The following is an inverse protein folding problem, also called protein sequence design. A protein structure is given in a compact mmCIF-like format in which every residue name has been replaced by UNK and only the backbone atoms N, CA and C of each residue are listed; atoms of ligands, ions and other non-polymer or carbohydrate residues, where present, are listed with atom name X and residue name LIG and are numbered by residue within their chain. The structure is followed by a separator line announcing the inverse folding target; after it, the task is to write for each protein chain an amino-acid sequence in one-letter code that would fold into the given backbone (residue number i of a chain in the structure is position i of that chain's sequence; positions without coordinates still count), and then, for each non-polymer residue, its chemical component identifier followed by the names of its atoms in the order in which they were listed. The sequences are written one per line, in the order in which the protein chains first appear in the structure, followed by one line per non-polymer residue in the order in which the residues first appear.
data_IF_542880546178
#
_entry.id   IF_542880546178
#
_cell.length_a   1.000
_cell.length_b   1.000
_cell.length_c   1.000
_cell.angle_alpha   90.00
_cell.angle_beta   90.00
_cell.angle_gamma   90.00
#
_symmetry.space_group_name_H-M   'P 1'
#
loop_
_entity.id
_entity.type
_entity.pdbx_description
1 polymer ?
#
# COMPACT_ATOMS: atom_id res chain seq x y z
N UNK A 1 15.11 37.88 24.96
CA UNK A 1 15.88 36.72 25.89
C UNK A 1 14.63 36.21 26.42
N UNK A 2 13.28 36.17 26.17
CA UNK A 2 12.23 35.51 26.69
C UNK A 2 12.16 33.93 27.47
N UNK A 3 12.59 33.33 28.34
CA UNK A 3 12.46 32.09 29.16
C UNK A 3 10.85 31.88 28.99
N UNK A 4 10.27 31.20 27.71
CA UNK A 4 9.29 30.29 28.45
C UNK A 4 9.09 30.01 29.72
N UNK A 5 8.54 29.72 30.35
CA UNK A 5 8.70 29.04 31.86
C UNK A 5 8.62 27.48 31.52
N UNK A 6 9.23 26.75 31.85
CA UNK A 6 9.37 25.03 31.72
C UNK A 6 8.86 24.64 32.01
N UNK A 7 7.49 24.93 32.82
CA UNK A 7 6.39 24.22 33.29
C UNK A 7 5.22 24.31 32.40
N UNK A 8 5.36 25.07 31.40
CA UNK A 8 4.52 24.96 30.19
C UNK A 8 5.07 24.12 29.25
N UNK A 9 6.10 23.76 29.06
CA UNK A 9 6.85 22.54 28.14
C UNK A 9 6.35 21.15 28.32
N UNK A 10 7.23 21.40 29.66
CA UNK A 10 6.97 19.83 30.28
C UNK A 10 5.24 19.63 30.46
N UNK A 11 4.37 20.61 30.63
CA UNK A 11 2.66 20.04 30.49
C UNK A 11 2.41 19.46 29.52
N UNK A 12 3.00 20.37 27.86
CA UNK A 12 2.72 19.82 26.53
C UNK A 12 3.10 19.00 26.65
N UNK A 13 4.32 18.12 26.61
CA UNK A 13 4.77 16.96 26.26
C UNK A 13 4.28 16.03 27.17
N UNK A 14 3.58 16.11 28.50
CA UNK A 14 2.86 15.11 28.78
C UNK A 14 1.46 14.75 28.40
N UNK A 15 0.93 15.99 28.09
CA UNK A 15 -0.41 15.31 27.14
C UNK A 15 -0.38 14.87 25.96
N UNK A 16 0.77 15.06 24.66
CA UNK A 16 1.43 14.11 23.69
C UNK A 16 1.63 12.93 23.64
N UNK A 17 2.31 12.55 25.03
CA UNK A 17 2.15 11.22 26.43
C UNK A 17 1.48 10.78 26.60
N UNK A 18 0.41 11.01 26.85
CA UNK A 18 -0.90 10.54 27.42
C UNK A 18 -1.92 10.71 26.02
N UNK A 19 -2.00 11.08 24.67
CA UNK A 19 -1.94 11.15 23.85
C UNK A 19 -2.07 9.65 23.29
N UNK A 20 -0.47 9.74 22.87
CA UNK A 20 -0.07 8.05 22.53
C UNK A 20 -0.44 7.02 23.45
N UNK A 21 -0.48 6.95 24.35
CA UNK A 21 -0.07 5.79 25.28
C UNK A 21 -1.38 5.05 24.95
N UNK A 22 -2.52 4.91 24.94
CA UNK A 22 -3.55 4.51 24.24
C UNK A 22 -3.07 3.22 23.23
N UNK A 23 -2.39 4.24 22.60
CA UNK A 23 -1.90 3.57 20.72
C UNK A 23 -1.12 2.48 21.25
N UNK A 24 -0.32 2.82 21.90
CA UNK A 24 1.21 1.90 22.05
C UNK A 24 0.50 0.83 22.88
N UNK A 25 -0.18 0.99 23.51
CA UNK A 25 -1.02 -0.16 24.69
C UNK A 25 -1.61 -1.03 23.91
N UNK A 26 -2.44 -0.70 23.00
CA UNK A 26 -3.15 -1.25 21.59
C UNK A 26 -1.95 -2.12 20.91
N UNK A 27 -1.36 -1.67 20.76
CA UNK A 27 -0.09 -2.34 20.01
C UNK A 27 1.12 -3.03 20.61
N UNK A 28 1.05 -3.23 21.60
CA UNK A 28 1.66 -4.15 22.39
C UNK A 28 0.68 -5.25 22.84
N UNK A 29 -1.00 -5.12 22.67
CA UNK A 29 -1.69 -5.92 22.79
C UNK A 29 -1.96 -6.90 21.79
N UNK A 30 -1.86 -6.11 20.44
CA UNK A 30 -1.59 -7.03 19.12
C UNK A 30 -0.69 -7.87 18.98
N UNK A 31 0.64 -7.38 19.15
CA UNK A 31 1.70 -8.10 18.69
C UNK A 31 2.24 -9.03 20.26
N UNK A 32 1.70 -8.69 20.99
CA UNK A 32 2.29 -9.92 22.29
C UNK A 32 3.48 -9.23 22.72
N UNK A 33 3.95 -7.96 22.94
CA UNK A 33 5.12 -7.60 23.04
C UNK A 33 5.29 -7.80 24.52
N UNK A 34 4.37 -7.76 25.33
CA UNK A 34 4.26 -8.29 26.91
C UNK A 34 5.12 -7.36 27.63
N UNK A 35 4.74 -5.62 27.43
CA UNK A 35 5.72 -4.65 28.10
C UNK A 35 5.09 -4.34 29.47
N UNK A 36 5.75 -3.98 30.35
CA UNK A 36 5.03 -3.44 31.90
C UNK A 36 4.12 -2.10 31.23
N UNK A 37 2.83 -1.70 32.22
CA UNK A 37 2.40 -0.87 32.16
C UNK A 37 3.14 0.70 32.71
N UNK A 38 2.96 1.48 31.82
CA UNK A 38 2.95 2.75 33.21
C UNK A 38 2.25 3.71 33.76
N UNK A 39 2.54 3.42 34.78
CA UNK A 39 1.83 3.43 36.32
C UNK A 39 0.91 5.12 36.01
N UNK A 40 1.95 6.06 36.08
CA UNK A 40 1.62 7.36 35.48
C UNK A 40 0.82 7.97 34.48
N UNK A 41 1.15 7.22 33.48
CA UNK A 41 0.06 7.33 32.47
C UNK A 41 -1.11 6.58 32.00
N UNK A 42 -1.15 5.33 32.87
CA UNK A 42 -2.45 4.67 33.51
C UNK A 42 -3.81 5.47 34.27
N UNK A 43 -2.42 6.12 35.11
CA UNK A 43 -3.43 6.72 35.90
C UNK A 43 -3.89 8.34 35.79
N UNK A 44 -3.68 8.87 34.31
CA UNK A 44 -3.72 9.69 33.63
C UNK A 44 -3.60 11.23 34.52
N UNK A 45 -2.33 11.15 35.48
CA UNK A 45 -1.79 12.08 36.45
C UNK A 45 -2.33 13.53 35.41
N UNK A 46 -2.81 14.33 36.09
CA UNK A 46 -2.66 16.01 35.92
C UNK A 46 -2.02 16.74 35.90
N UNK A 47 -1.01 16.73 37.03
CA UNK A 47 0.61 17.56 36.95
C UNK A 47 1.26 16.42 37.54
N UNK A 48 2.04 15.79 36.37
CA UNK A 48 2.89 14.75 36.52
C UNK A 48 4.50 15.57 37.23
N UNK A 49 5.14 14.76 38.11
CA UNK A 49 5.98 15.25 38.24
C UNK A 49 7.10 15.19 37.09
N UNK A 50 8.42 16.04 37.32
CA UNK A 50 9.44 15.39 36.10
C UNK A 50 10.03 13.98 36.21
N UNK A 51 10.18 13.43 37.34
CA UNK A 51 10.59 12.15 37.33
C UNK A 51 9.52 11.12 36.76
N UNK A 52 8.22 11.42 36.88
CA UNK A 52 7.30 10.92 35.90
C UNK A 52 7.31 11.01 34.34
N UNK A 53 7.56 12.26 33.79
CA UNK A 53 8.04 12.80 32.81
C UNK A 53 9.12 11.90 31.97
N UNK A 54 9.99 11.53 33.18
CA UNK A 54 10.87 11.18 32.81
C UNK A 54 10.84 9.59 32.41
N UNK A 55 9.98 9.39 33.25
CA UNK A 55 9.85 7.82 33.30
C UNK A 55 9.28 7.31 32.00
N UNK A 56 7.88 8.22 31.85
CA UNK A 56 7.34 8.21 30.50
C UNK A 56 8.16 7.67 29.39
N UNK A 57 9.17 9.11 29.08
CA UNK A 57 9.87 9.16 27.89
C UNK A 57 10.47 7.63 27.92
N UNK A 58 10.97 7.57 29.00
CA UNK A 58 11.80 5.75 28.55
C UNK A 58 10.90 5.00 28.65
N UNK A 59 9.71 4.26 29.29
CA UNK A 59 8.89 3.74 28.56
C UNK A 59 8.71 3.62 27.28
N UNK A 60 8.36 4.98 26.69
CA UNK A 60 8.27 5.06 25.02
C UNK A 60 9.84 4.46 24.46
N UNK A 61 10.87 4.96 24.49
CA UNK A 61 12.25 4.67 24.11
C UNK A 61 12.28 3.20 24.17
N UNK A 62 11.80 2.60 25.78
CA UNK A 62 12.02 0.56 25.24
C UNK A 62 11.23 0.47 24.64
N UNK A 63 9.99 0.41 24.72
CA UNK A 63 8.97 0.72 23.38
C UNK A 63 8.97 0.38 22.17
N UNK A 64 9.80 1.69 21.80
CA UNK A 64 9.86 1.98 20.23
C UNK A 64 11.07 0.88 19.75
N UNK A 65 12.20 0.85 20.59
CA UNK A 65 13.06 -0.52 20.54
C UNK A 65 12.60 -1.94 20.33
N UNK A 66 11.78 -2.35 20.60
CA UNK A 66 10.73 -3.25 20.39
C UNK A 66 9.84 -3.43 19.60
N UNK A 67 8.92 -2.24 19.17
CA UNK A 67 8.30 -2.03 18.40
C UNK A 67 9.13 -2.27 16.46
N UNK A 68 8.75 -3.32 15.60
CA UNK A 68 9.14 -3.52 14.47
C UNK A 68 8.32 -2.44 13.24
N UNK A 69 9.08 -1.83 12.37
CA UNK A 69 8.01 -0.93 11.56
C UNK A 69 6.77 -1.72 10.77
N UNK A 70 7.43 -3.33 10.46
CA UNK A 70 6.30 -4.03 9.51
C UNK A 70 4.67 -4.07 11.01
N UNK A 71 4.72 -4.39 11.95
CA UNK A 71 3.95 -4.06 13.26
C UNK A 71 2.98 -2.76 13.21
N UNK A 72 3.60 -1.88 13.10
CA UNK A 72 3.52 -0.54 13.06
C UNK A 72 2.52 -0.24 11.68
N UNK A 73 3.21 -0.74 10.81
CA UNK A 73 2.29 -0.52 9.28
C UNK A 73 1.04 -1.25 9.73
N UNK A 74 1.10 -3.03 9.98
CA UNK A 74 -0.19 -3.53 10.23
C UNK A 74 -1.15 -2.97 11.10
N UNK A 75 -0.24 -2.63 12.14
CA UNK A 75 -1.76 -1.99 13.31
C UNK A 75 -2.69 -1.04 12.33
N UNK A 76 -1.52 0.38 11.98
CA UNK A 76 -2.17 1.71 11.60
C UNK A 76 -3.24 1.02 10.33
N UNK A 77 -3.39 0.28 9.85
CA UNK A 77 -3.93 0.04 8.72
C UNK A 77 -5.27 -1.00 9.06
N UNK A 78 -5.27 -1.13 9.92
CA UNK A 78 -6.16 -2.28 10.48
C UNK A 78 -6.59 -1.80 12.03
N UNK A 79 -6.42 -0.60 12.81
CA UNK A 79 -6.72 -0.09 13.76
C UNK A 79 -8.21 0.85 13.36
N UNK A 80 -9.28 1.38 14.58
CA UNK A 80 -9.86 2.11 14.23
C UNK A 80 -9.09 3.39 15.09
N UNK A 81 -7.89 3.20 15.97
CA UNK A 81 -7.96 3.61 17.26
C UNK A 81 -7.35 4.89 16.48
N UNK A 82 -6.74 5.46 15.49
CA UNK A 82 -6.06 6.14 15.12
C UNK A 82 -6.34 7.52 14.37
N UNK A 83 -5.97 8.43 14.92
CA UNK A 83 -6.07 9.98 14.21
C UNK A 83 -5.75 10.87 13.64
N UNK A 84 -5.54 11.49 12.91
CA UNK A 84 -4.75 12.82 12.54
C UNK A 84 -3.86 13.11 13.49
N UNK A 85 -4.48 13.37 14.59
CA UNK A 85 -4.10 14.08 15.75
C UNK A 85 -3.03 13.01 16.51
N UNK A 86 -3.50 11.19 16.33
CA UNK A 86 -2.71 10.68 16.88
C UNK A 86 -1.62 9.88 16.22
N UNK A 87 -1.04 10.53 14.45
CA UNK A 87 -0.39 10.79 13.35
C UNK A 87 0.49 11.37 13.86
N UNK A 88 -0.20 12.63 13.76
CA UNK A 88 0.88 14.03 14.64
C UNK A 88 1.28 13.61 15.13
N UNK A 89 1.13 13.30 16.46
CA UNK A 89 1.63 13.17 18.05
C UNK A 89 2.98 11.79 17.58
N UNK A 90 2.69 11.24 17.42
CA UNK A 90 3.48 9.98 16.56
C UNK A 90 4.76 10.27 16.08
N UNK A 91 4.43 11.31 14.87
CA UNK A 91 5.51 11.50 13.51
C UNK A 91 6.03 12.58 15.16
N UNK A 92 5.84 13.48 15.31
CA UNK A 92 6.80 14.48 16.44
C UNK A 92 7.37 13.83 17.67
N UNK A 93 7.00 12.27 18.36
CA UNK A 93 8.09 12.12 18.85
C UNK A 93 8.83 11.41 18.22
N UNK A 94 9.10 10.76 16.88
CA UNK A 94 9.81 10.30 16.46
C UNK A 94 11.06 10.61 16.15
N UNK A 95 10.44 12.46 15.70
CA UNK A 95 11.07 13.51 15.24
C UNK A 95 11.98 13.99 16.57
N UNK A 96 11.46 13.86 17.55
CA UNK A 96 12.08 14.50 18.91
C UNK A 96 13.07 13.72 19.45
N UNK A 97 13.12 12.86 18.88
CA UNK A 97 14.22 12.24 19.22
C UNK A 97 15.69 12.63 19.12
N UNK A 98 16.66 12.97 19.99
CA UNK A 98 18.20 13.39 20.13
C UNK A 98 18.85 12.39 18.77
N UNK A 99 19.01 11.16 18.74
CA UNK A 99 19.23 10.11 17.59
C UNK A 99 18.31 9.28 17.30
N UNK A 100 18.39 9.28 16.44
CA UNK A 100 17.48 8.91 15.40
C UNK A 100 18.55 7.23 14.37
N UNK A 101 17.93 5.75 14.68
CA UNK A 101 18.27 5.01 14.13
C UNK A 101 17.41 4.64 12.76
N UNK A 102 18.28 3.84 12.15
CA UNK A 102 18.00 3.19 11.00
C UNK A 102 16.60 2.52 10.66
N UNK A 103 15.92 2.38 12.22
CA UNK A 103 14.52 1.85 12.31
C UNK A 103 13.55 2.55 12.42
N UNK A 104 13.84 4.29 13.48
CA UNK A 104 13.48 5.12 13.32
C UNK A 104 13.37 5.76 12.19
N UNK A 105 14.23 5.84 10.79
CA UNK A 105 14.16 6.14 9.75
C UNK A 105 12.89 5.27 8.76
N UNK A 106 12.70 3.63 9.21
CA UNK A 106 11.78 3.52 8.30
C UNK A 106 10.51 3.62 8.86
N UNK A 107 10.25 3.84 10.27
CA UNK A 107 8.82 4.27 11.12
C UNK A 107 8.68 5.72 10.67
N UNK A 108 9.61 6.53 10.77
CA UNK A 108 9.21 7.95 10.32
C UNK A 108 8.66 7.81 8.70
N UNK A 109 9.35 6.86 7.83
CA UNK A 109 8.67 7.15 6.38
C UNK A 109 7.97 6.74 5.92
N UNK A 110 7.29 5.46 6.99
CA UNK A 110 6.25 4.61 6.65
C UNK A 110 5.01 5.90 7.50
N UNK A 111 5.28 6.59 8.98
CA UNK A 111 3.98 7.31 9.28
C UNK A 111 4.12 8.63 8.77
N UNK A 112 4.73 9.52 7.53
CA UNK A 112 5.09 10.67 6.88
C UNK A 112 3.80 10.04 5.57
N UNK A 113 4.13 8.72 5.30
CA UNK A 113 3.73 8.28 3.97
C UNK A 113 1.68 8.23 4.46
N UNK A 114 1.44 7.60 5.20
CA UNK A 114 0.64 7.38 6.28
C UNK A 114 -0.08 8.73 6.44
N UNK A 115 0.18 9.58 7.04
CA UNK A 115 -0.19 11.07 7.44
C UNK A 115 -0.62 11.74 5.87
N UNK A 116 0.43 11.74 5.19
CA UNK A 116 0.19 12.62 3.66
C UNK A 116 -1.11 11.35 3.33
N UNK A 117 -1.51 10.54 3.51
CA UNK A 117 -2.69 9.63 2.70
C UNK A 117 -3.66 9.21 3.58
N UNK A 118 -3.17 10.02 4.65
CA UNK A 118 -5.09 10.25 5.70
C UNK A 118 -5.69 11.76 5.41
N UNK A 119 -4.35 12.64 4.84
CA UNK A 119 -5.00 13.82 4.50
C UNK A 119 -5.02 14.09 3.21
N UNK A 120 -5.06 13.72 2.47
CA UNK A 120 -4.86 13.76 0.78
C UNK A 120 -6.40 13.40 0.33
N UNK A 121 -6.92 14.28 -0.54
CA UNK A 121 -8.33 14.23 -0.88
C UNK A 121 -8.38 12.38 -1.42
N UNK A 122 -9.01 11.83 -1.77
CA UNK A 122 -9.85 10.81 -2.18
C UNK A 122 -9.94 10.89 -3.42
N UNK A 123 -9.89 12.22 -4.30
CA UNK A 123 -9.74 11.88 -5.69
C UNK A 123 -8.38 12.58 -6.32
N UNK A 124 -7.79 12.57 -5.58
CA UNK A 124 -6.11 13.34 -6.23
C UNK A 124 -5.17 12.30 -7.02
N UNK A 125 -5.29 13.22 -8.28
CA UNK A 125 -4.29 12.82 -9.33
C UNK A 125 -2.82 12.59 -8.72
N UNK A 126 -2.38 11.72 -9.59
CA UNK A 126 -1.07 11.24 -9.43
C UNK A 126 -0.29 12.61 -10.18
N UNK A 127 -0.53 13.55 -10.88
CA UNK A 127 -0.46 14.50 -11.73
C UNK A 127 0.27 15.78 -10.20
N UNK A 128 -0.88 15.96 -9.69
CA UNK A 128 -1.38 17.25 -8.38
C UNK A 128 0.23 16.48 -7.26
N UNK A 129 0.55 15.64 -7.55
CA UNK A 129 1.22 15.09 -6.32
C UNK A 129 2.48 15.80 -6.37
N UNK A 130 2.68 17.11 -6.62
CA UNK A 130 3.83 17.52 -6.32
C UNK A 130 4.34 18.00 -5.18
N UNK A 131 5.54 18.12 -5.16
CA UNK A 131 6.61 18.59 -3.98
C UNK A 131 6.18 19.49 -3.20
N UNK A 132 6.11 20.17 -3.67
CA UNK A 132 5.21 21.41 -3.17
C UNK A 132 3.79 21.65 -2.42
N UNK A 133 3.01 20.60 -2.94
CA UNK A 133 1.70 19.80 -2.58
C UNK A 133 2.16 18.55 -1.10
N UNK A 134 2.81 18.43 -1.18
CA UNK A 134 3.38 17.35 -0.11
C UNK A 134 4.27 18.05 1.35
N UNK A 135 4.88 19.11 0.79
CA UNK A 135 5.43 20.05 1.96
C UNK A 135 4.15 20.70 2.75
N UNK A 136 3.18 21.08 1.43
CA UNK A 136 2.49 21.27 2.40
C UNK A 136 1.35 20.90 3.66
N UNK A 137 0.84 19.86 2.69
CA UNK A 137 0.51 18.81 3.86
C UNK A 137 1.30 18.24 4.90
N UNK A 138 2.47 18.46 4.83
CA UNK A 138 3.28 17.68 6.16
C UNK A 138 3.72 19.26 7.17
N UNK A 139 3.63 20.36 6.63
CA UNK A 139 3.57 21.91 6.99
C UNK A 139 3.58 21.51 8.37
N UNK A 140 2.62 20.93 9.46
CA UNK A 140 2.48 21.05 10.73
C UNK A 140 3.12 19.72 11.43
N UNK A 141 3.67 19.10 10.57
CA UNK A 141 4.28 18.16 11.35
C UNK A 141 5.92 18.97 11.63
N UNK A 142 6.88 19.30 10.71
CA UNK A 142 8.00 20.07 11.18
C UNK A 142 7.88 21.73 11.64
N UNK A 143 8.57 21.86 12.61
CA UNK A 143 8.82 23.54 13.16
C UNK A 143 9.36 23.88 12.68
N UNK A 144 9.75 24.42 11.58
CA UNK A 144 10.51 25.13 10.71
C UNK A 144 11.38 24.37 9.61
N UNK A 145 11.36 24.73 8.26
CA UNK A 145 12.58 24.41 7.40
C UNK A 145 12.56 24.67 5.95
N UNK A 146 13.50 24.33 5.06
CA UNK A 146 13.03 24.33 3.84
C UNK A 146 12.78 22.99 3.49
N UNK A 147 11.57 22.76 2.49
CA UNK A 147 10.53 21.84 2.12
C UNK A 147 11.16 21.48 0.51
N UNK A 148 12.32 22.07 0.19
CA UNK A 148 12.76 22.31 -1.41
C UNK A 148 13.63 20.84 -1.55
N UNK A 149 13.41 20.29 -2.03
CA UNK A 149 13.92 18.52 -2.84
C UNK A 149 15.63 19.12 -2.96
N UNK A 150 16.51 18.20 -2.17
CA UNK A 150 17.95 18.18 -2.87
C UNK A 150 17.78 17.79 -3.97
N UNK A 151 18.88 18.43 -4.76
CA UNK A 151 19.61 17.97 -5.76
C UNK A 151 19.84 16.49 -6.09
N UNK A 152 20.56 15.57 -5.07
CA UNK A 152 20.59 14.46 -4.88
C UNK A 152 19.53 13.19 -4.94
N UNK A 153 18.30 13.71 -4.72
CA UNK A 153 17.22 13.44 -4.81
C UNK A 153 16.30 13.09 -6.38
N UNK A 154 16.87 14.07 -7.08
CA UNK A 154 16.68 14.17 -8.36
C UNK A 154 16.48 12.81 -8.94
N UNK A 155 16.89 11.47 -8.61
CA UNK A 155 16.98 10.63 -9.07
C UNK A 155 15.52 9.69 -8.70
N UNK A 156 14.95 10.40 -8.04
CA UNK A 156 13.58 9.80 -7.38
C UNK A 156 12.70 10.05 -8.69
N UNK A 157 12.55 11.11 -9.21
CA UNK A 157 11.65 11.35 -10.23
C UNK A 157 12.13 10.55 -12.06
N UNK A 158 13.26 10.09 -12.03
CA UNK A 158 13.04 9.05 -13.01
C UNK A 158 12.65 7.57 -12.68
N UNK A 159 12.90 7.44 -11.27
CA UNK A 159 12.57 6.10 -10.41
C UNK A 159 10.77 6.32 -11.29
N UNK A 160 10.40 7.27 -10.57
CA UNK A 160 8.58 7.30 -10.61
C UNK A 160 8.46 6.93 -12.24
N UNK A 161 8.87 8.01 -13.10
CA UNK A 161 8.64 7.67 -14.53
C UNK A 161 9.09 6.50 -15.11
N UNK A 162 9.53 5.93 -15.08
CA UNK A 162 9.78 4.57 -14.82
C UNK A 162 8.64 3.59 -14.58
N UNK A 163 8.84 3.51 -13.10
CA UNK A 163 7.50 2.78 -12.76
C UNK A 163 6.15 2.93 -13.17
N UNK A 164 5.72 4.35 -13.74
CA UNK A 164 4.55 4.68 -14.37
C UNK A 164 4.24 4.23 -15.88
N UNK A 165 5.39 3.77 -16.90
CA UNK A 165 5.45 2.39 -17.63
C UNK A 165 5.51 1.60 -17.40
N UNK A 166 5.94 1.16 -16.50
CA UNK A 166 5.47 -0.60 -16.00
C UNK A 166 4.05 -0.77 -16.73
N UNK A 167 3.78 -1.73 -17.12
CA UNK A 167 2.30 -2.54 -17.83
C UNK A 167 2.18 -3.84 -16.50
N UNK A 168 2.81 -4.53 -15.96
CA UNK A 168 2.26 -5.76 -15.25
C UNK A 168 3.35 -5.18 -13.82
N UNK A 169 2.80 -6.10 -12.47
CA UNK A 169 3.88 -5.93 -11.52
C UNK A 169 5.14 -6.82 -11.37
N UNK A 170 5.36 -7.64 -12.61
CA UNK A 170 6.56 -8.06 -12.80
C UNK A 170 7.61 -7.58 -13.69
N UNK A 171 6.71 -6.41 -14.39
CA UNK A 171 7.61 -5.44 -15.08
C UNK A 171 8.53 -4.69 -13.76
N UNK A 172 7.34 -3.52 -12.71
CA UNK A 172 8.04 -3.22 -11.59
C UNK A 172 9.17 -3.66 -10.98
N UNK A 173 8.80 -5.02 -10.87
CA UNK A 173 9.60 -5.79 -9.57
C UNK A 173 11.37 -6.37 -10.43
N UNK A 174 10.88 -6.52 -11.82
CA UNK A 174 12.23 -6.81 -12.66
C UNK A 174 13.16 -5.68 -13.01
N UNK A 175 12.46 -4.21 -13.07
CA UNK A 175 12.69 -2.82 -13.59
C UNK A 175 13.84 -2.63 -11.97
N UNK A 176 13.42 -3.06 -10.80
CA UNK A 176 14.35 -2.92 -9.11
C UNK A 176 13.99 -1.65 -8.89
N UNK A 177 12.67 -0.66 -9.27
CA UNK A 177 13.02 0.49 -8.98
C UNK A 177 12.58 0.69 -7.58
N UNK A 178 12.06 -0.21 -6.53
CA UNK A 178 11.72 -0.60 -5.28
C UNK A 178 13.00 -0.40 -4.22
N UNK A 179 13.71 -1.46 -5.50
CA UNK A 179 15.54 -1.27 -4.47
C UNK A 179 16.32 -0.49 -4.76
N UNK A 180 16.09 -0.06 -6.23
CA UNK A 180 16.92 1.51 -6.24
C UNK A 180 16.17 2.52 -4.80
N UNK A 181 15.30 2.86 -4.64
CA UNK A 181 14.19 3.77 -4.09
C UNK A 181 15.03 3.43 -2.38
N UNK A 182 14.97 2.14 -2.28
CA UNK A 182 15.51 1.87 -0.80
C UNK A 182 16.76 1.74 -0.85
N UNK A 183 17.81 1.89 -1.71
CA UNK A 183 19.32 1.80 -1.57
C UNK A 183 19.25 3.34 -1.50
N UNK A 184 18.91 4.34 -1.92
CA UNK A 184 18.92 5.75 -2.16
C UNK A 184 18.22 6.53 -0.73
N UNK A 185 17.56 5.48 -0.14
CA UNK A 185 17.39 6.32 1.06
C UNK A 185 18.13 5.81 2.34
N UNK A 186 18.64 4.29 1.93
CA UNK A 186 19.66 3.87 2.90
C UNK A 186 20.73 4.50 2.85
N UNK A 187 21.28 4.93 2.32
CA UNK A 187 22.51 5.77 1.70
C UNK A 187 22.87 7.28 2.02
N UNK A 188 21.20 7.89 2.12
CA UNK A 188 21.06 9.18 2.85
C UNK A 188 21.60 9.41 4.23
N UNK A 189 21.36 8.37 5.09
CA UNK A 189 22.11 7.94 6.38
C UNK A 189 21.02 9.38 6.87
N UNK A 190 21.50 10.10 7.62
CA UNK A 190 21.15 11.79 8.07
C UNK A 190 20.86 12.28 7.21
N UNK A 191 21.43 12.56 6.49
CA UNK A 191 20.73 13.44 5.51
C UNK A 191 19.22 13.12 5.19
N UNK A 192 18.81 12.47 5.40
CA UNK A 192 17.34 11.78 5.01
C UNK A 192 16.31 12.76 6.10
N UNK A 193 16.90 13.30 7.18
CA UNK A 193 16.03 13.72 8.29
C UNK A 193 16.10 14.91 8.16
N UNK A 194 16.63 15.85 7.02
CA UNK A 194 16.12 17.12 6.46
C UNK A 194 14.84 16.98 5.65
N UNK A 195 13.78 18.43 6.21
CA UNK A 195 12.67 18.31 5.66
C UNK A 195 12.64 18.02 4.17
N UNK A 196 12.82 18.85 3.38
CA UNK A 196 13.11 18.45 2.48
C UNK A 196 12.98 16.99 1.71
N UNK A 197 14.17 16.40 2.20
CA UNK A 197 14.32 15.07 1.53
C UNK A 197 13.06 14.09 2.65
N UNK A 198 13.13 14.20 3.68
CA UNK A 198 11.41 13.44 3.72
C UNK A 198 10.47 13.99 2.82
N UNK A 199 9.70 15.21 2.78
CA UNK A 199 9.16 15.70 1.49
C UNK A 199 9.45 14.46 0.37
N UNK A 200 10.56 14.86 -0.25
CA UNK A 200 10.53 13.98 -1.62
C UNK A 200 10.53 12.59 -1.67
N UNK A 201 11.25 11.71 -0.19
CA UNK A 201 10.70 11.00 -0.10
C UNK A 201 9.34 10.25 0.26
N UNK A 202 8.50 10.71 1.20
CA UNK A 202 7.00 10.42 1.35
C UNK A 202 6.03 10.59 0.10
N UNK A 203 6.50 11.53 -1.07
CA UNK A 203 5.88 11.47 -2.21
C UNK A 203 6.45 10.53 -3.06
N UNK A 204 7.39 9.90 -3.20
CA UNK A 204 8.16 8.91 -3.72
C UNK A 204 7.53 7.64 -3.29
N UNK A 205 7.13 7.19 -2.12
CA UNK A 205 6.37 6.34 -1.36
C UNK A 205 5.02 6.28 -1.51
N UNK A 206 3.93 7.39 -1.64
CA UNK A 206 2.98 7.56 -2.06
C UNK A 206 2.55 7.03 -3.25
N UNK A 207 3.40 8.00 -4.44
CA UNK A 207 3.66 7.56 -5.82
C UNK A 207 3.74 6.01 -6.36
N UNK A 208 4.62 5.77 -5.22
CA UNK A 208 4.88 4.28 -5.71
C UNK A 208 4.02 2.80 -5.00
N UNK A 209 3.03 3.58 -4.21
CA UNK A 209 1.90 2.73 -3.46
C UNK A 209 1.04 2.70 -4.65
N UNK A 210 0.57 3.63 -5.13
CA UNK A 210 -0.66 3.68 -5.80
C UNK A 210 -0.03 3.21 -7.26
N UNK A 211 0.64 3.18 -8.07
CA UNK A 211 1.44 2.58 -9.02
C UNK A 211 1.39 0.73 -8.85
N UNK A 212 1.96 0.57 -7.65
CA UNK A 212 1.49 -0.64 -7.06
C UNK A 212 0.42 -1.29 -7.20
N UNK A 213 -0.46 -0.56 -6.55
CA UNK A 213 -2.30 -0.90 -6.56
C UNK A 213 -2.54 -0.78 -8.11
N UNK A 214 -2.17 0.05 -8.78
CA UNK A 214 -2.82 0.32 -10.25
C UNK A 214 -2.50 -0.96 -11.21
N UNK A 215 -0.99 -1.46 -10.67
CA UNK A 215 -0.39 -2.85 -11.62
C UNK A 215 -1.10 -3.91 -11.31
N UNK A 216 -1.27 -4.36 -9.70
CA UNK A 216 -1.78 -4.60 -8.99
C UNK A 216 -3.28 -5.68 -9.34
N UNK A 217 -4.46 -4.69 -9.68
CA UNK A 217 -5.10 -4.55 -10.19
C UNK A 217 -5.74 -4.88 -11.35
N UNK A 218 -4.66 -4.13 -12.46
CA UNK A 218 -4.21 -4.87 -13.89
C UNK A 218 -4.17 -6.22 -14.25
N UNK A 219 -2.89 -6.44 -13.16
CA UNK A 219 -2.45 -8.14 -13.57
C UNK A 219 -4.04 -8.91 -12.95
N UNK A 220 -4.60 -8.65 -11.87
CA UNK A 220 -5.58 -9.33 -11.21
C UNK A 220 -6.60 -9.42 -12.48
N UNK A 221 -7.05 -8.73 -13.21
CA UNK A 221 -8.31 -8.14 -14.10
C UNK A 221 -7.98 -9.26 -14.99
N UNK A 222 -6.45 -8.92 -15.93
CA UNK A 222 -5.74 -9.39 -17.03
C UNK A 222 -5.78 -11.40 -16.48
N UNK A 223 -5.65 -11.66 -15.28
CA UNK A 223 -6.30 -13.19 -14.60
C UNK A 223 -7.41 -13.53 -14.91
N UNK A 224 -8.18 -12.71 -14.17
CA UNK A 224 -9.83 -13.26 -14.69
C UNK A 224 -10.23 -13.37 -16.10
N UNK A 225 -9.76 -11.97 -17.09
CA UNK A 225 -10.36 -12.25 -18.07
C UNK A 225 -9.50 -13.40 -19.32
N UNK A 226 -8.32 -13.62 -18.84
CA UNK A 226 -7.85 -14.86 -19.68
C UNK A 226 -7.95 -16.27 -18.84
N UNK A 227 -8.93 -16.41 -17.40
CA UNK A 227 -9.42 -17.24 -17.38
C UNK A 227 -10.39 -18.24 -17.85
N UNK A 228 -11.25 -16.40 -18.27
CA UNK A 228 -12.59 -16.50 -19.01
C UNK A 228 -12.43 -17.05 -20.56
N UNK A 229 -11.51 -16.42 -20.89
CA UNK A 229 -10.86 -16.76 -22.04
C UNK A 229 -10.40 -18.28 -22.66
N UNK A 230 -9.84 -18.97 -22.15
CA UNK A 230 -8.86 -20.20 -21.87
C UNK A 230 -10.44 -20.94 -21.51
N UNK A 231 -11.43 -20.67 -20.84
CA UNK A 231 -12.81 -21.80 -20.20
C UNK A 231 -13.64 -21.14 -21.54
N UNK A 232 -13.87 -20.32 -22.60
CA UNK A 232 -14.57 -20.32 -23.65
C UNK A 232 -13.44 -20.88 -24.65
N UNK A 233 -11.96 -21.33 -25.07
CA UNK A 233 -11.63 -22.07 -25.75
C UNK A 233 -11.34 -23.31 -25.50
N UNK A 234 -12.48 -23.71 -24.22
CA UNK A 234 -12.32 -25.45 -23.65
C UNK A 234 -11.89 -25.88 -22.63
N UNK A 235 -10.73 -25.05 -22.37
CA UNK A 235 -9.64 -25.48 -21.24
C UNK A 235 -10.16 -24.84 -20.03
N UNK A 236 -10.84 -26.79 -19.06
CA UNK A 236 -11.21 -26.73 -17.74
C UNK A 236 -9.94 -26.46 -16.28
N UNK A 237 -9.09 -27.14 -17.18
CA UNK A 237 -7.66 -27.15 -15.89
C UNK A 237 -6.49 -26.66 -16.49
N UNK A 238 -5.55 -26.45 -15.73
CA UNK A 238 -3.80 -25.63 -15.71
C UNK A 238 -3.51 -25.94 -14.80
N UNK A 239 -1.97 -26.24 -15.55
CA UNK A 239 -1.08 -26.92 -14.29
C UNK A 239 -0.30 -25.15 -14.17
N UNK A 240 -0.99 -25.25 -13.02
CA UNK A 240 -0.27 -24.19 -12.14
C UNK A 240 0.59 -24.26 -10.96
N UNK A 241 1.68 -24.74 -10.75
CA UNK A 241 2.68 -25.85 -10.03
C UNK A 241 3.77 -24.11 -9.80
N UNK A 242 4.57 -23.46 -10.75
CA UNK A 242 4.76 -22.65 -10.72
C UNK A 242 4.56 -21.19 -9.79
N UNK A 243 3.26 -21.05 -9.79
CA UNK A 243 2.06 -20.10 -8.69
C UNK A 243 1.79 -20.88 -7.45
N UNK A 244 2.92 -21.97 -7.25
CA UNK A 244 1.99 -23.11 -6.03
C UNK A 244 1.10 -23.54 -6.00
N UNK A 245 0.32 -23.77 -7.31
CA UNK A 245 -1.09 -24.06 -7.11
C UNK A 245 -0.54 -26.15 -7.48
N UNK A 246 -1.74 -26.66 -7.90
CA UNK A 246 -1.94 -28.07 -7.91
C UNK A 246 -1.45 -28.42 -9.63
N UNK A 247 -0.78 -29.10 -10.32
CA UNK A 247 -0.78 -29.59 -11.52
C UNK A 247 -2.08 -29.27 -12.81
N UNK A 248 -2.96 -29.44 -12.03
CA UNK A 248 -4.45 -29.80 -12.28
C UNK A 248 -5.75 -28.70 -11.96
N UNK A 249 -5.15 -27.52 -11.52
CA UNK A 249 -6.36 -26.55 -11.39
C UNK A 249 -7.49 -26.62 -12.16
N UNK A 250 -8.56 -26.37 -11.02
CA UNK A 250 -9.60 -26.11 -11.94
C UNK A 250 -9.77 -24.51 -12.12
N UNK A 251 -10.00 -24.16 -13.45
CA UNK A 251 -10.50 -22.49 -13.70
C UNK A 251 -11.25 -21.84 -13.13
N UNK A 252 -12.65 -22.31 -12.73
CA UNK A 252 -13.57 -22.18 -11.53
C UNK A 252 -12.79 -21.97 -9.94
N UNK A 253 -11.74 -22.46 -9.56
CA UNK A 253 -11.41 -22.78 -8.15
C UNK A 253 -10.17 -21.54 -8.62
N UNK A 254 -9.60 -21.60 -9.44
CA UNK A 254 -8.21 -20.04 -9.68
C UNK A 254 -8.99 -18.69 -9.79
N UNK A 255 -10.56 -18.97 -10.71
CA UNK A 255 -11.47 -17.54 -9.75
C UNK A 255 -11.76 -17.39 -8.82
N UNK A 256 -12.23 -18.23 -7.90
CA UNK A 256 -12.31 -17.65 -6.45
C UNK A 256 -11.45 -17.54 -5.70
N UNK A 257 -10.56 -17.78 -5.95
CA UNK A 257 -9.05 -17.34 -4.92
C UNK A 257 -8.73 -16.12 -5.74
N UNK A 258 -8.62 -16.05 -7.26
CA UNK A 258 -8.53 -14.42 -7.53
C UNK A 258 -9.56 -13.34 -6.99
N UNK A 259 -10.85 -13.86 -6.77
CA UNK A 259 -11.76 -12.67 -6.25
C UNK A 259 -11.11 -12.73 -4.62
N UNK A 260 -10.85 -13.61 -4.28
CA UNK A 260 -10.75 -13.41 -2.65
C UNK A 260 -9.57 -12.25 -2.17
N UNK A 261 -8.31 -12.32 -3.33
CA UNK A 261 -7.06 -11.57 -3.33
C UNK A 261 -7.51 -10.19 -3.56
N UNK A 262 -8.94 -9.60 -4.48
CA UNK A 262 -9.42 -8.15 -4.79
C UNK A 262 -9.52 -7.61 -2.72
N UNK A 263 -9.94 -8.52 -1.89
CA UNK A 263 -10.12 -8.19 -0.24
C UNK A 263 -9.14 -8.28 0.75
N UNK A 264 -7.85 -9.18 -0.03
CA UNK A 264 -6.88 -9.45 1.30
C UNK A 264 -5.86 -8.75 -0.03
N UNK A 265 -5.50 -8.16 -0.72
CA UNK A 265 -4.36 -6.88 -0.74
C UNK A 265 -4.98 -5.26 0.05
N UNK A 266 -5.66 -5.07 0.01
CA UNK A 266 -6.31 -4.01 0.53
C UNK A 266 -5.97 -4.30 2.60
N UNK A 267 -5.88 -5.02 2.95
CA UNK A 267 -5.25 -5.67 4.16
C UNK A 267 -4.03 -6.27 4.92
N UNK A 268 -3.51 -6.79 3.53
CA UNK A 268 -2.03 -7.03 3.93
C UNK A 268 -1.02 -6.13 2.94
N UNK A 269 -0.39 -5.45 3.59
CA UNK A 269 1.09 -5.00 3.26
C UNK A 269 2.06 -5.34 3.34
N UNK A 270 1.93 -7.12 4.01
CA UNK A 270 2.83 -7.87 4.33
C UNK A 270 2.48 -9.31 3.72
N UNK A 271 3.14 -9.51 2.61
CA UNK A 271 4.03 -10.73 2.33
C UNK A 271 4.46 -10.50 0.96
N UNK A 272 5.74 -11.19 0.49
CA UNK A 272 5.88 -11.11 -0.85
C UNK A 272 5.55 -12.35 -1.23
N UNK A 273 5.09 -13.62 -0.99
CA UNK A 273 4.77 -14.72 -1.57
C UNK A 273 3.36 -14.85 -2.54
N UNK A 274 1.91 -13.99 -1.89
CA UNK A 274 0.94 -13.77 -2.43
C UNK A 274 1.24 -13.22 -3.63
N UNK A 275 2.06 -12.38 -3.87
CA UNK A 275 2.21 -11.08 -4.83
C UNK A 275 2.76 -12.32 -6.04
N UNK A 276 3.58 -12.69 -5.91
CA UNK A 276 5.13 -13.79 -6.39
C UNK A 276 3.76 -14.87 -6.94
N UNK A 277 2.97 -14.75 -6.40
CA UNK A 277 1.83 -16.10 -6.88
C UNK A 277 1.13 -15.54 -7.86
N UNK A 278 0.60 -14.47 -7.52
CA UNK A 278 -0.30 -13.40 -8.93
C UNK A 278 0.68 -13.08 -9.83
N UNK A 279 2.29 -12.96 -9.74
CA UNK A 279 3.16 -12.99 -11.20
C UNK A 279 3.36 -14.10 -11.83
N UNK A 280 3.38 -15.04 -10.79
CA UNK A 280 3.53 -16.43 -11.31
C UNK A 280 2.21 -16.93 -12.27
N UNK A 281 1.22 -16.55 -11.47
CA UNK A 281 -0.05 -17.09 -12.12
C UNK A 281 -0.32 -16.20 -13.52
N UNK A 282 -0.14 -15.31 -13.51
CA UNK A 282 -0.29 -14.39 -14.77
C UNK A 282 0.33 -14.73 -15.60
N UNK A 283 1.87 -15.14 -15.30
CA UNK A 283 3.07 -16.02 -16.49
C UNK A 283 2.05 -17.25 -17.23
N UNK A 284 1.54 -18.24 -16.26
CA UNK A 284 1.07 -19.62 -16.75
C UNK A 284 -0.34 -19.05 -17.29
N UNK A 285 -1.08 -17.83 -17.07
CA UNK A 285 -2.30 -17.99 -18.43
C UNK A 285 -1.81 -17.67 -19.36
N UNK A 286 -0.80 -16.22 -19.65
CA UNK A 286 -1.06 -16.08 -20.74
C UNK A 286 -0.35 -17.07 -22.06
N UNK A 287 1.09 -17.85 -21.08
CA UNK A 287 1.29 -19.28 -22.01
C UNK A 287 0.44 -20.11 -22.01
N UNK A 288 -0.61 -20.02 -21.52
CA UNK A 288 -1.83 -21.35 -21.75
C UNK A 288 -2.51 -20.67 -23.15
N UNK A 289 -2.73 -19.23 -23.17
CA UNK A 289 -3.41 -18.88 -24.05
C UNK A 289 -3.04 -18.20 -25.29
N UNK A 290 -1.18 -18.69 -25.21
CA UNK A 290 -0.42 -18.41 -26.64
C UNK A 290 -0.25 -20.03 -26.83
N UNK A 291 -1.18 -20.74 -26.48
CA UNK A 291 -0.38 -22.01 -26.93
C UNK A 291 -1.97 -22.53 -27.60
N UNK A 292 -3.14 -22.20 -26.80
CA UNK A 292 -4.85 -22.85 -26.85
C UNK A 292 -4.98 -22.04 -28.45
N UNK A 293 -5.05 -22.29 -29.35
CA UNK A 293 -5.70 -20.76 -30.41
C UNK A 293 -7.09 -21.29 -30.29
N UNK A 294 -7.47 -20.00 -31.06
CA UNK A 294 -8.61 -19.62 -30.86
C UNK A 294 -9.38 -19.74 -31.97
N UNK A 295 -10.63 -20.11 -31.72
CA UNK A 295 -11.60 -20.77 -32.82
C UNK A 295 -11.57 -20.74 -34.10
N UNK A 296 -11.25 -19.37 -34.15
CA UNK A 296 -11.24 -18.71 -35.22
C UNK A 296 -10.31 -19.00 -36.16
N UNK A 297 -9.04 -19.31 -35.54
CA UNK A 297 -7.41 -19.89 -36.74
C UNK A 297 -7.93 -21.26 -37.01
N UNK A 298 -8.77 -21.78 -36.27
CA UNK A 298 -8.50 -22.98 -36.67
C UNK A 298 -9.78 -23.40 -37.55
N UNK A 299 -11.04 -22.94 -38.11
CA UNK A 299 -11.04 -22.12 -39.63
C UNK A 299 -10.61 -21.75 -40.75
N UNK A 300 -9.33 -21.04 -40.43
CA UNK A 300 -8.86 -20.43 -41.75
C UNK A 300 -8.09 -21.60 -42.04
N UNK A 301 -7.55 -22.14 -41.23
CA UNK A 301 -6.69 -23.98 -41.78
C UNK A 301 -7.55 -24.87 -42.33
N UNK A 302 -8.96 -24.93 -42.25
CA UNK A 302 -9.84 -25.79 -42.92
C UNK A 302 -10.38 -24.96 -43.88
N UNK A 303 -10.84 -23.77 -44.17
CA UNK A 303 -11.14 -23.36 -45.02
C UNK A 303 -9.86 -23.77 -46.47
N UNK A 304 -8.63 -23.76 -46.22
CA UNK A 304 -7.78 -23.79 -47.32
C UNK A 304 -7.74 -25.32 -47.71
N UNK A 305 -8.03 -26.09 -46.94
CA UNK A 305 -8.79 -28.08 -47.06
C UNK A 305 -9.63 -28.30 -47.78
N UNK A 306 -10.50 -27.21 -48.11
CA UNK A 306 -12.13 -27.28 -47.60
C UNK A 306 -12.91 -26.67 -49.11
N UNK A 307 -12.43 -27.04 -50.22
CA UNK A 307 -13.18 -26.39 -51.22
C UNK A 307 -13.66 -27.49 -52.10
N UNK A 308 -14.58 -28.14 -51.55
CA UNK A 308 -15.68 -28.39 -52.92
C UNK A 308 -17.18 -28.80 -51.94
N UNK A 309 -18.30 -28.27 -52.85
CA UNK A 309 -19.85 -28.66 -52.10
C UNK A 309 -20.60 -27.46 -51.39
N UNK A 310 -21.79 -26.99 -52.15
CA UNK A 310 -22.59 -27.33 -52.49
C UNK A 310 -23.38 -25.82 -51.06
N UNK A 311 -24.17 -24.98 -51.44
CA UNK A 311 -25.33 -24.50 -50.72
C UNK A 311 -26.34 -24.89 -50.58
N UNK A 312 -26.69 -24.42 -49.13
CA UNK A 312 -28.19 -24.67 -49.08
C UNK A 312 -28.92 -23.60 -47.83
N UNK A 313 -29.66 -22.60 -48.56
CA UNK A 313 -29.84 -21.27 -47.87
C UNK A 313 -31.19 -22.45 -46.25
N UNK A 314 -31.51 -21.45 -45.50
CA UNK A 314 -32.73 -21.32 -44.87
C UNK A 314 -32.51 -20.34 -43.89
N UNK A 315 -33.52 -19.12 -43.79
CA UNK A 315 -33.36 -17.76 -43.53
C UNK A 315 -34.32 -18.02 -41.93
N UNK A 316 -34.17 -17.24 -40.93
CA UNK A 316 -34.76 -16.83 -40.05
C UNK A 316 -35.49 -17.34 -38.91
N UNK A 317 -35.79 -16.70 -38.01
CA UNK A 317 -35.96 -15.76 -37.43
C UNK A 317 -35.43 -15.20 -35.93
N UNK A 318 -34.58 -13.79 -35.77
CA UNK A 318 -34.58 -13.30 -34.70
C UNK A 318 -35.70 -13.41 -33.05
N UNK A 319 -34.69 -13.27 -32.24
CA UNK A 319 -35.49 -13.20 -31.03
C UNK A 319 -34.51 -11.64 -30.48
N UNK A 320 -35.47 -10.47 -30.65
CA UNK A 320 -34.97 -9.45 -29.32
C UNK A 320 -36.14 -9.31 -28.24
N UNK A 321 -35.45 -9.27 -26.74
CA UNK A 321 -35.64 -8.58 -26.21
C UNK A 321 -35.09 -8.89 -24.51
N UNK A 322 -35.33 -8.06 -23.98
CA UNK A 322 -34.88 -6.70 -23.62
C UNK A 322 -34.19 -6.03 -21.79
N UNK A 323 -33.60 -4.76 -22.58
CA UNK A 323 -32.81 -4.57 -20.80
C UNK A 323 -33.87 -3.93 -20.16
N UNK A 324 -33.68 -4.52 -19.04
CA UNK A 324 -34.15 -3.87 -17.50
C UNK A 324 -33.61 -4.14 -16.79
N UNK A 325 -32.80 -3.11 -16.13
CA UNK A 325 -32.31 -2.63 -14.75
C UNK A 325 -33.62 -2.39 -13.55
N UNK A 326 -33.51 -2.86 -12.38
CA UNK A 326 -34.00 -2.20 -11.65
C UNK A 326 -33.19 -0.77 -11.18
N UNK A 327 -34.25 -0.26 -10.73
CA UNK A 327 -33.87 0.75 -9.87
C UNK A 327 -33.68 0.69 -8.53
N UNK A 328 -32.39 0.82 -7.97
CA UNK A 328 -32.30 1.03 -6.44
C UNK A 328 -32.81 2.87 -5.82
N UNK A 329 -34.13 2.21 -5.01
CA UNK A 329 -34.70 4.02 -4.34
C UNK A 329 -34.00 3.84 -3.73
N UNK A 330 -33.80 4.85 -3.37
CA UNK A 330 -32.99 5.95 -2.38
C UNK A 330 -33.68 6.02 -1.41
N UNK A 331 -33.34 5.77 0.11
CA UNK A 331 -34.90 6.18 1.32
C UNK A 331 -33.28 6.57 2.34
N UNK A 332 -33.80 7.80 2.78
CA UNK A 332 -32.85 8.87 3.69
C UNK A 332 -34.12 8.60 4.82
N UNK A 333 -33.41 8.83 5.89
CA UNK A 333 -34.39 9.25 7.25
C UNK A 333 -34.67 8.46 7.90
N UNK A 334 -33.77 8.20 9.25
CA UNK A 334 -34.06 9.03 10.88
C UNK A 334 -33.18 9.28 11.37
#
# INVERSE_FOLDING_TARGET
MSTLPESDESAAEWQELLLLYPLYCALDREFVIEFPRCSDLEGGVEAPTQESVEQAQQWFADMDQRIQVHQLRQFLQTTTLTSENGLRAMLQHYLGKLQRSSSDRDKIDFLLVQFFSHCAPSRLQDEDVEIAYVAQVLEPIFSTGDFSAPDWLAPLDEYLRAANDCRSLNDLLTAGILEKGRKLKANAGEKYFVPGAMVAFTRFSFLMRRVFFRLMHQDLNSILDGLRELEVRGVSTLDCRRAQFSADEPIARLRMICQSWKVMFHAEYSSGQPLRMLVDLRAVINAALARTPTSASARTKTAAAGVNSSASNSEAPEFVVSSDSPDRKDDGSA
#
